data_IF_995379622754
#
_entry.id   IF_995379622754
#
_cell.length_a   1.000
_cell.length_b   1.000
_cell.length_c   1.000
_cell.angle_alpha   90.00
_cell.angle_beta   90.00
_cell.angle_gamma   90.00
#
_symmetry.space_group_name_H-M   'P 1'
#
loop_
_entity.id
_entity.type
_entity.pdbx_description
1 polymer ?
#
# COMPACT_ATOMS: atom_id res chain seq x y z
N UNK A 1 17.30 -9.69 10.23
CA UNK A 1 16.57 -8.36 9.55
C UNK A 1 14.89 -9.12 9.52
N UNK A 2 14.57 -9.55 8.57
CA UNK A 2 12.82 -10.60 9.04
C UNK A 2 12.98 -11.03 10.54
N UNK A 3 13.42 -11.72 11.19
CA UNK A 3 13.66 -11.92 12.77
C UNK A 3 13.43 -10.72 13.33
N UNK A 4 13.55 -9.56 13.68
CA UNK A 4 13.38 -8.91 14.13
C UNK A 4 11.92 -8.02 14.04
N UNK A 5 11.48 -8.26 12.85
CA UNK A 5 10.22 -7.36 12.91
C UNK A 5 9.19 -8.86 13.21
N UNK A 6 9.82 -10.00 13.16
CA UNK A 6 8.92 -11.43 13.90
C UNK A 6 8.39 -10.94 15.51
N UNK A 7 9.40 -10.46 16.00
CA UNK A 7 9.72 -10.07 17.42
C UNK A 7 9.01 -8.57 18.26
N UNK A 8 8.60 -8.05 16.86
CA UNK A 8 7.54 -7.03 17.31
C UNK A 8 6.47 -6.86 17.14
N UNK A 9 5.52 -6.00 17.83
CA UNK A 9 4.11 -5.67 17.80
C UNK A 9 3.95 -4.60 16.96
N UNK A 10 3.20 -4.46 15.97
CA UNK A 10 2.63 -3.28 15.26
C UNK A 10 1.14 -3.14 15.50
N UNK A 11 0.91 -1.92 16.02
CA UNK A 11 -0.28 -0.82 15.58
C UNK A 11 -0.93 -0.53 14.05
N UNK A 12 0.30 -0.39 13.60
CA UNK A 12 0.10 0.07 11.97
C UNK A 12 1.95 0.22 11.41
N UNK A 13 1.88 -0.75 10.52
CA UNK A 13 2.86 -0.26 9.69
C UNK A 13 2.50 0.25 8.48
N UNK A 14 3.30 0.93 7.68
CA UNK A 14 3.66 2.12 6.52
C UNK A 14 4.88 1.81 5.51
N UNK A 15 4.48 1.16 4.48
CA UNK A 15 5.13 1.06 3.63
C UNK A 15 5.17 1.94 2.07
N UNK A 16 5.82 2.21 0.90
CA UNK A 16 6.30 2.57 -0.61
C UNK A 16 5.88 1.18 -1.19
N UNK A 17 5.46 1.67 -2.15
CA UNK A 17 5.55 0.49 -3.08
C UNK A 17 6.08 0.70 -4.41
N UNK A 18 6.56 -0.32 -5.61
CA UNK A 18 6.79 0.47 -6.76
C UNK A 18 5.49 0.55 -7.54
N UNK A 19 4.68 -0.17 -7.39
CA UNK A 19 3.10 -0.31 -7.98
C UNK A 19 2.26 -0.13 -7.16
N UNK A 20 0.64 0.18 -7.86
CA UNK A 20 -0.38 -0.47 -6.98
C UNK A 20 -1.21 -0.72 -8.19
N UNK A 21 -1.72 -2.44 -8.17
CA UNK A 21 -2.22 -2.83 -9.55
C UNK A 21 -3.58 -3.36 -8.98
N UNK A 22 -4.56 -3.24 -9.85
CA UNK A 22 -5.91 -3.44 -9.02
C UNK A 22 -6.37 -4.74 -8.99
N UNK A 23 -5.36 -5.54 -9.89
CA UNK A 23 -5.26 -7.34 -9.68
C UNK A 23 -4.73 -7.78 -8.95
N UNK A 24 -3.17 -7.85 -8.36
CA UNK A 24 -2.01 -8.00 -8.02
C UNK A 24 -1.46 -7.26 -6.43
N UNK A 25 -2.28 -6.28 -6.20
CA UNK A 25 -2.13 -5.23 -5.34
C UNK A 25 -1.02 -4.79 -5.26
N UNK A 26 -0.15 -4.52 -4.03
CA UNK A 26 1.27 -3.88 -4.09
C UNK A 26 2.31 -4.55 -4.18
N UNK A 27 2.95 -3.80 -5.29
CA UNK A 27 4.21 -4.74 -6.12
C UNK A 27 5.20 -3.77 -6.01
N UNK A 28 6.63 -4.80 -6.12
CA UNK A 28 7.99 -4.42 -5.43
C UNK A 28 9.13 -4.96 -6.40
N UNK A 29 10.37 -4.52 -6.10
CA UNK A 29 11.60 -4.76 -7.92
C UNK A 29 11.83 -6.05 -6.85
N UNK A 30 11.99 -6.84 -5.87
CA UNK A 30 12.61 -8.03 -5.06
C UNK A 30 11.67 -8.59 -4.35
N UNK A 31 12.15 -9.64 -4.50
CA UNK A 31 11.83 -11.19 -2.82
C UNK A 31 11.74 -10.39 -1.89
N UNK A 32 12.98 -9.30 -1.53
CA UNK A 32 13.20 -8.69 -0.29
C UNK A 32 11.93 -7.71 -0.36
N UNK A 33 11.30 -7.20 -0.74
CA UNK A 33 10.27 -6.38 -0.67
C UNK A 33 9.02 -6.92 -0.31
N UNK A 34 8.67 -8.27 -0.85
CA UNK A 34 7.77 -9.22 -0.66
C UNK A 34 7.62 -10.00 0.58
N UNK A 35 8.62 -10.16 0.82
CA UNK A 35 9.36 -10.75 2.17
C UNK A 35 8.76 -10.10 3.29
N UNK A 36 9.51 -8.34 3.05
CA UNK A 36 9.07 -7.53 4.48
C UNK A 36 7.91 -7.41 4.42
N UNK A 37 6.92 -7.02 3.22
CA UNK A 37 5.70 -6.64 3.41
C UNK A 37 4.65 -7.75 3.76
N UNK A 38 5.44 -9.81 3.35
CA UNK A 38 4.34 -10.23 4.34
C UNK A 38 4.75 -10.88 5.59
N UNK A 39 5.81 -10.17 6.29
CA UNK A 39 6.39 -10.39 7.48
C UNK A 39 5.63 -8.95 7.92
N UNK A 40 5.58 -7.87 7.54
CA UNK A 40 4.55 -6.92 8.59
C UNK A 40 2.96 -7.20 8.26
N UNK A 41 2.59 -7.84 7.02
CA UNK A 41 1.23 -8.19 7.16
C UNK A 41 0.91 -9.39 8.43
N UNK A 42 1.27 -10.24 9.09
CA UNK A 42 1.45 -11.16 10.01
C UNK A 42 1.75 -10.50 11.16
N UNK A 43 2.50 -9.36 11.46
CA UNK A 43 3.13 -8.97 12.24
C UNK A 43 2.30 -7.68 12.94
N UNK A 44 1.75 -6.63 11.50
CA UNK A 44 0.96 -5.56 12.30
C UNK A 44 -0.39 -5.65 11.85
N UNK A 45 -1.80 -4.89 12.93
CA UNK A 45 -2.68 -5.20 13.23
C UNK A 45 -3.05 -3.76 11.54
N UNK A 46 -2.65 -3.17 11.24
CA UNK A 46 -2.89 -2.77 9.80
C UNK A 46 -1.49 -2.40 8.87
N UNK A 47 -2.18 -2.45 7.76
CA UNK A 47 -0.61 -1.97 7.13
C UNK A 47 -1.08 -1.56 5.78
N UNK A 48 -0.78 -0.21 5.65
CA UNK A 48 -0.38 0.97 4.69
C UNK A 48 0.71 0.91 3.78
N UNK A 49 0.08 1.74 2.69
CA UNK A 49 0.74 1.53 1.78
C UNK A 49 0.65 3.52 1.59
N UNK A 50 1.74 3.76 1.14
CA UNK A 50 2.06 5.50 0.44
C UNK A 50 2.67 5.48 -1.06
N UNK A 51 1.83 6.11 -1.56
CA UNK A 51 2.17 6.05 -3.15
C UNK A 51 1.95 7.46 -3.57
N UNK A 52 2.94 8.12 -4.70
CA UNK A 52 2.02 9.08 -5.60
C UNK A 52 1.44 8.54 -6.47
N UNK A 53 0.64 9.23 -7.51
CA UNK A 53 -0.22 8.93 -8.66
C UNK A 53 0.25 8.23 -9.72
N UNK A 54 1.61 8.50 -9.84
CA UNK A 54 2.43 7.36 -10.97
C UNK A 54 2.89 6.57 -10.80
N UNK A 55 2.27 5.73 -9.40
CA UNK A 55 2.45 4.18 -9.20
C UNK A 55 1.29 3.80 -9.70
N UNK A 56 0.26 4.29 -9.81
CA UNK A 56 -0.54 3.27 -10.65
C UNK A 56 -0.38 3.08 -12.11
N UNK A 57 -1.15 2.14 -12.46
CA UNK A 57 -0.73 1.70 -13.89
C UNK A 57 0.40 0.94 -14.25
N UNK A 58 1.10 1.30 -13.22
CA UNK A 58 2.61 0.85 -13.12
C UNK A 58 2.48 -0.93 -13.00
N UNK A 59 3.79 -1.98 -13.40
CA UNK A 59 3.75 -3.25 -13.14
C UNK A 59 4.99 -3.22 -12.23
N UNK A 60 5.40 -4.39 -11.15
CA UNK A 60 7.26 -4.61 -11.10
C UNK A 60 7.33 -5.95 -10.55
N UNK A 61 7.55 -6.70 -10.59
CA UNK A 61 7.97 -8.23 -10.68
C UNK A 61 7.19 -9.03 -9.32
N UNK A 62 7.27 -8.66 -8.00
CA UNK A 62 7.17 -9.35 -6.55
C UNK A 62 6.00 -8.79 -6.47
N UNK A 63 4.62 -9.27 -6.43
CA UNK A 63 3.63 -9.32 -5.12
C UNK A 63 4.13 -9.16 -3.58
N UNK A 64 3.97 -7.75 -2.97
CA UNK A 64 4.04 -7.66 -1.85
C UNK A 64 3.29 -7.46 -1.20
N UNK A 65 1.84 -7.04 -1.22
CA UNK A 65 0.43 -7.64 -0.56
C UNK A 65 -0.45 -7.51 -1.79
N UNK A 66 -1.62 -8.28 -1.74
CA UNK A 66 -2.60 -8.63 -2.61
C UNK A 66 -3.37 -7.22 -1.81
N UNK A 67 -4.23 -6.62 -2.71
CA UNK A 67 -5.44 -5.52 -2.73
C UNK A 67 -6.09 -5.59 -1.54
N UNK A 68 -6.80 -6.76 -2.33
CA UNK A 68 -7.72 -7.36 -0.88
C UNK A 68 -7.27 -6.94 0.76
N UNK A 69 -5.57 -6.90 0.81
CA UNK A 69 -5.00 -7.31 2.64
C UNK A 69 -4.40 -5.52 2.90
N UNK A 70 -4.80 -4.66 1.82
CA UNK A 70 -4.35 -3.47 1.98
C UNK A 70 -5.04 -3.01 3.06
N UNK A 71 -5.22 -2.12 4.31
CA UNK A 71 -5.79 -1.66 4.67
C UNK A 71 -6.02 0.26 4.68
N UNK A 72 -4.99 0.87 4.15
CA UNK A 72 -5.63 1.90 3.64
C UNK A 72 -4.07 2.31 2.42
N UNK A 73 -4.38 3.05 1.61
CA UNK A 73 -3.70 3.88 0.63
C UNK A 73 -3.74 5.42 0.86
N UNK A 74 -2.42 5.98 0.65
CA UNK A 74 -2.21 7.15 0.51
C UNK A 74 -1.69 7.66 -0.52
N UNK A 75 -2.15 8.52 -1.00
CA UNK A 75 -1.98 9.58 -2.39
C UNK A 75 -1.83 10.61 -3.22
N UNK A 76 -1.24 11.30 -3.33
CA UNK A 76 -1.24 12.80 -4.04
C UNK A 76 -2.01 12.90 -4.72
N UNK A 77 -3.08 11.80 -5.42
CA UNK A 77 -4.17 12.43 -6.51
C UNK A 77 -5.23 11.19 -6.39
N UNK A 78 -6.41 11.32 -6.57
CA UNK A 78 -7.39 10.12 -6.68
C UNK A 78 -6.76 9.06 -7.90
N UNK A 79 -6.94 7.96 -8.00
CA UNK A 79 -7.13 6.50 -8.38
C UNK A 79 -7.13 6.51 -9.38
N UNK A 80 -6.91 6.03 -10.43
CA UNK A 80 -8.03 5.84 -12.22
C UNK A 80 -8.74 4.92 -11.55
N UNK A 81 -9.97 5.13 -12.70
CA UNK A 81 -11.34 4.29 -12.34
C UNK A 81 -11.15 2.87 -11.99
N UNK A 82 -10.74 2.05 -12.69
CA UNK A 82 -10.20 0.88 -12.43
C UNK A 82 -9.40 0.24 -11.05
N UNK A 83 -8.85 1.60 -10.11
CA UNK A 83 -8.14 0.79 -9.42
C UNK A 83 -9.32 1.85 -8.09
N UNK A 84 -9.94 3.14 -7.92
CA UNK A 84 -10.71 3.67 -7.67
C UNK A 84 -11.79 2.71 -7.16
N UNK A 85 -12.67 2.06 -8.12
CA UNK A 85 -13.10 1.26 -8.25
C UNK A 85 -13.22 -0.33 -7.22
N UNK A 86 -12.06 -0.89 -7.33
CA UNK A 86 -11.21 -1.99 -6.41
C UNK A 86 -10.95 -1.77 -4.72
N UNK A 87 -10.47 -0.55 -4.86
CA UNK A 87 -10.48 -0.02 -3.15
C UNK A 87 -11.68 0.27 -2.68
N UNK A 88 -13.00 0.66 -3.49
CA UNK A 88 -14.16 0.83 -2.81
C UNK A 88 -14.73 -0.56 -2.44
N UNK A 89 -14.49 -1.23 -3.45
CA UNK A 89 -14.92 -3.06 -3.12
C UNK A 89 -14.17 -3.57 -2.28
N UNK A 90 -12.87 -3.68 -2.41
CA UNK A 90 -12.32 -3.79 -0.91
C UNK A 90 -12.04 -3.38 0.34
N UNK A 91 -12.51 -2.27 0.51
CA UNK A 91 -13.01 -1.36 1.80
C UNK A 91 -11.60 -0.92 2.04
N UNK A 92 -10.06 -0.81 1.25
CA UNK A 92 -9.50 -0.02 1.22
C UNK A 92 -9.87 1.16 1.56
N UNK A 93 -9.41 1.91 2.85
CA UNK A 93 -9.41 3.37 3.29
C UNK A 93 -8.38 4.28 2.56
N UNK A 94 -9.09 4.85 1.12
CA UNK A 94 -8.10 6.08 0.71
C UNK A 94 -8.10 7.18 1.05
N UNK A 95 -6.71 7.69 1.63
CA UNK A 95 -6.61 9.10 2.47
C UNK A 95 -5.90 9.81 1.05
N UNK A 96 -6.49 11.09 0.49
CA UNK A 96 -6.08 11.99 -0.13
C UNK A 96 -5.33 13.31 0.54
N UNK A 97 -4.81 13.91 -0.03
CA UNK A 97 -4.04 15.67 0.92
C UNK A 97 -5.51 16.27 1.06
N UNK A 98 -5.24 16.53 2.08
CA UNK A 98 -6.55 17.78 2.74
C UNK A 98 -6.33 19.07 1.79
N UNK A 99 -7.42 19.58 1.09
CA UNK A 99 -6.99 21.10 0.64
C UNK A 99 -6.62 22.13 1.38
N UNK A 100 -5.37 22.60 1.30
CA UNK A 100 -4.82 23.55 1.98
C UNK A 100 -5.94 24.49 1.56
N UNK A 101 -7.04 25.19 2.13
CA UNK A 101 -8.04 26.31 2.18
C UNK A 101 -7.83 27.06 2.67
N UNK A 102 -6.29 27.82 1.58
CA UNK A 102 -5.47 29.09 2.47
C UNK A 102 -3.96 28.95 2.86
N UNK A 103 -2.91 28.85 2.21
CA UNK A 103 -2.05 29.24 2.63
C UNK A 103 -2.10 30.92 2.64
N UNK A 104 -2.03 31.68 3.63
CA UNK A 104 -1.49 32.83 4.16
C UNK A 104 -0.56 32.58 4.18
#
# INVERSE_FOLDING_TARGET
MLEALDRQVFDLAACGASAIDPLHGALGPSEWHAAIGAALARRARRLAFIVNAGKFGRSDAHVVLPINRIDALATDRRPPPQIDEEIAATGITLLLPIANDGAR
#
